data_IF_707643805682
#
_entry.id   IF_707643805682
#
_cell.length_a   1.000
_cell.length_b   1.000
_cell.length_c   1.000
_cell.angle_alpha   90.00
_cell.angle_beta   90.00
_cell.angle_gamma   90.00
#
_symmetry.space_group_name_H-M   'P 1'
#
loop_
_entity.id
_entity.type
_entity.pdbx_description
1 polymer ?
#
# COMPACT_ATOMS: atom_id res chain seq x y z
N UNK A 1 17.01 -12.71 -0.03
CA UNK A 1 16.71 -11.43 0.19
C UNK A 1 15.98 -11.50 1.43
N UNK A 2 16.34 -10.91 2.92
CA UNK A 2 15.61 -10.66 3.63
C UNK A 2 15.05 -9.61 3.98
N UNK A 3 13.74 -9.50 4.99
CA UNK A 3 12.71 -8.84 5.13
C UNK A 3 13.45 -7.46 5.13
N UNK A 4 14.35 -7.41 6.10
CA UNK A 4 15.30 -6.01 6.32
C UNK A 4 15.65 -5.59 5.68
N UNK A 5 16.13 -6.50 4.57
CA UNK A 5 17.27 -5.90 3.78
C UNK A 5 16.11 -5.30 2.29
N UNK A 6 14.44 -5.59 2.10
CA UNK A 6 13.68 -5.42 1.47
C UNK A 6 12.96 -4.02 1.73
N UNK A 7 12.91 -3.48 2.97
CA UNK A 7 12.44 -2.60 3.78
C UNK A 7 13.28 -1.66 3.73
N UNK A 8 15.01 -1.89 4.02
CA UNK A 8 15.98 -0.48 3.40
C UNK A 8 15.50 -0.26 1.68
N UNK A 9 15.55 -1.62 1.27
CA UNK A 9 15.43 -0.94 -0.06
C UNK A 9 14.64 -0.24 -0.63
N UNK A 10 13.11 -0.45 -0.60
CA UNK A 10 11.96 0.37 -0.46
C UNK A 10 12.08 1.66 -0.14
N UNK A 11 12.77 1.75 1.52
CA UNK A 11 12.81 3.28 2.21
C UNK A 11 13.50 3.56 1.45
N UNK A 12 14.79 3.54 0.99
CA UNK A 12 15.57 4.20 -0.42
C UNK A 12 14.97 4.64 -1.00
N UNK A 13 14.10 3.63 -1.68
CA UNK A 13 13.46 4.02 -2.78
C UNK A 13 12.12 5.01 -3.11
N UNK A 14 11.36 5.13 -1.86
CA UNK A 14 10.79 6.23 -1.90
C UNK A 14 11.51 7.66 -1.17
N UNK A 15 12.42 7.66 -0.25
CA UNK A 15 13.36 8.90 -0.30
C UNK A 15 13.18 9.41 -1.43
N UNK A 16 14.21 8.86 -2.42
CA UNK A 16 14.32 9.13 -4.01
C UNK A 16 13.09 9.96 -4.37
N UNK A 17 11.92 9.09 -4.22
CA UNK A 17 10.72 9.29 -5.05
C UNK A 17 10.15 10.50 -4.79
N UNK A 18 10.17 10.80 -3.25
CA UNK A 18 9.56 11.89 -2.39
C UNK A 18 10.53 12.84 -1.85
N UNK A 19 12.09 12.77 -3.11
CA UNK A 19 12.98 14.01 -2.45
C UNK A 19 12.27 15.86 -2.45
N UNK A 20 11.18 15.99 -3.23
CA UNK A 20 11.14 17.28 -3.55
C UNK A 20 9.97 17.71 -2.51
N UNK A 21 9.61 16.91 -1.57
CA UNK A 21 8.78 17.64 -0.32
C UNK A 21 9.71 18.65 0.51
N UNK A 22 8.58 19.41 0.58
CA UNK A 22 9.44 20.32 1.65
C UNK A 22 9.62 20.06 2.79
N UNK A 23 10.81 21.50 3.04
CA UNK A 23 10.84 20.72 5.04
C UNK A 23 10.13 21.02 5.76
N UNK A 24 9.22 21.66 6.09
CA UNK A 24 7.85 21.48 6.77
C UNK A 24 7.38 20.01 6.90
N UNK A 25 7.17 19.07 5.63
CA UNK A 25 5.96 18.11 5.71
C UNK A 25 7.40 16.61 5.89
N UNK A 26 8.80 16.88 5.86
CA UNK A 26 9.81 16.50 5.64
C UNK A 26 10.15 15.10 6.77
N UNK A 27 9.78 15.82 7.87
CA UNK A 27 10.01 14.55 8.96
C UNK A 27 8.33 13.89 9.07
N UNK A 28 7.45 14.23 8.64
CA UNK A 28 5.67 13.24 8.83
C UNK A 28 6.46 12.47 7.58
N UNK A 29 6.60 12.80 6.17
CA UNK A 29 7.51 12.05 4.80
C UNK A 29 7.95 11.04 5.58
N UNK A 30 8.91 11.07 6.14
CA UNK A 30 10.54 10.11 6.54
C UNK A 30 9.61 9.12 7.67
N UNK A 31 9.06 9.77 8.12
CA UNK A 31 7.99 8.11 8.93
C UNK A 31 6.89 7.72 8.36
N UNK A 32 6.46 7.99 7.20
CA UNK A 32 5.59 7.54 6.49
C UNK A 32 5.82 6.56 5.11
N UNK A 33 7.39 7.16 5.01
CA UNK A 33 7.92 6.18 3.90
C UNK A 33 8.63 5.00 4.64
N UNK A 34 9.19 5.15 5.91
CA UNK A 34 9.38 3.85 6.66
C UNK A 34 8.43 2.91 6.70
N UNK A 35 7.06 3.63 7.21
CA UNK A 35 5.56 2.62 7.76
C UNK A 35 5.49 2.34 6.14
N UNK A 36 5.24 2.66 4.97
CA UNK A 36 5.30 2.26 3.57
C UNK A 36 6.32 1.58 3.37
N UNK A 37 7.48 1.10 3.77
CA UNK A 37 8.02 0.39 3.53
C UNK A 37 8.43 -1.03 4.06
N UNK A 38 8.37 -0.80 5.46
CA UNK A 38 7.56 -1.97 6.54
C UNK A 38 6.39 -2.58 5.88
N UNK A 39 4.98 -2.00 5.75
CA UNK A 39 3.97 -2.51 4.44
C UNK A 39 4.02 -3.54 3.60
N UNK A 40 4.79 -2.64 2.53
CA UNK A 40 5.64 -3.19 1.21
C UNK A 40 5.54 -4.94 1.62
N UNK A 41 7.44 -4.73 2.41
CA UNK A 41 7.72 -6.15 3.10
C UNK A 41 6.88 -6.99 3.25
N UNK A 42 5.48 -6.71 4.02
CA UNK A 42 4.91 -7.45 5.09
C UNK A 42 4.17 -7.75 3.53
N UNK A 43 3.53 -7.20 2.87
CA UNK A 43 2.37 -7.70 1.80
C UNK A 43 3.00 -8.63 1.02
N UNK A 44 4.19 -8.44 0.26
CA UNK A 44 5.06 -9.91 -0.10
C UNK A 44 4.82 -11.15 0.09
N UNK A 45 5.42 -11.10 2.04
CA UNK A 45 5.43 -12.07 2.64
C UNK A 45 4.25 -12.53 2.59
N UNK A 46 2.35 -12.11 2.92
CA UNK A 46 1.34 -12.13 2.99
C UNK A 46 1.33 -13.10 1.55
N UNK A 47 1.32 -12.55 0.48
CA UNK A 47 1.11 -12.98 -1.08
C UNK A 47 1.50 -14.22 -0.86
N UNK A 48 2.78 -13.99 -0.98
CA UNK A 48 3.80 -15.73 -0.67
C UNK A 48 2.77 -16.87 -0.33
N UNK A 49 2.82 -16.43 0.68
CA UNK A 49 1.48 -17.44 1.78
C UNK A 49 0.18 -17.49 1.40
N UNK A 50 -0.50 -16.73 0.68
CA UNK A 50 -1.68 -16.52 0.06
C UNK A 50 -1.69 -17.47 -1.43
N UNK A 51 -0.70 -16.87 -2.17
CA UNK A 51 -0.59 -18.08 -3.31
C UNK A 51 -0.04 -19.32 -2.72
N UNK A 52 0.61 -19.41 -2.14
CA UNK A 52 1.06 -20.76 -1.60
C UNK A 52 -0.27 -21.95 -0.94
N UNK A 53 -1.31 -21.30 -0.23
CA UNK A 53 -1.93 -21.86 1.04
C UNK A 53 -3.32 -21.13 1.04
N UNK A 54 -3.76 -20.30 -0.46
CA UNK A 54 -5.18 -20.41 -0.48
C UNK A 54 -5.23 -18.62 0.39
N UNK A 55 -6.60 -18.60 -0.14
CA UNK A 55 -7.40 -17.52 0.64
C UNK A 55 -8.06 -18.11 1.39
N UNK A 56 -8.70 -19.59 1.58
CA UNK A 56 -9.33 -20.11 2.28
C UNK A 56 -8.97 -21.54 2.95
N UNK A 57 -9.72 -22.04 3.85
CA UNK A 57 -9.24 -23.02 4.50
C UNK A 57 -10.23 -24.25 4.96
N UNK A 58 -10.23 -25.25 5.10
CA UNK A 58 -11.27 -26.45 5.18
C UNK A 58 -11.27 -25.89 6.87
N UNK A 59 -12.64 -25.93 7.23
CA UNK A 59 -13.02 -25.79 8.96
C UNK A 59 -14.14 -26.63 8.56
N UNK A 60 -14.31 -27.11 9.88
CA UNK A 60 -15.45 -28.28 10.70
C UNK A 60 -15.20 -27.52 11.89
N UNK A 61 -16.95 -27.22 12.54
CA UNK A 61 -16.57 -26.28 13.72
C UNK A 61 -16.99 -27.92 14.81
N UNK A 62 -17.24 -28.73 14.26
CA UNK A 62 -17.36 -30.50 15.02
C UNK A 62 -17.41 -31.61 14.23
N UNK A 63 -16.90 -32.84 14.67
CA UNK A 63 -17.21 -34.02 14.10
C UNK A 63 -18.78 -34.02 13.70
N UNK A 64 -19.72 -33.60 14.01
CA UNK A 64 -21.30 -33.30 13.66
C UNK A 64 -21.18 -32.58 12.79
N UNK A 65 -21.10 -31.66 12.42
CA UNK A 65 -21.08 -30.62 11.01
C UNK A 65 -20.55 -31.04 10.22
N UNK A 66 -20.89 -30.36 8.58
CA UNK A 66 -20.29 -31.04 7.76
C UNK A 66 -19.17 -29.38 7.84
N UNK A 67 -17.74 -29.85 7.23
CA UNK A 67 -16.87 -28.99 6.78
C UNK A 67 -17.42 -28.07 5.47
N UNK A 68 -16.86 -27.18 5.81
CA UNK A 68 -17.24 -25.59 5.05
C UNK A 68 -15.49 -24.81 4.79
N UNK A 69 -15.41 -24.06 4.03
CA UNK A 69 -14.28 -23.55 3.65
C UNK A 69 -14.46 -21.98 4.24
N UNK A 70 -13.56 -21.84 5.12
CA UNK A 70 -13.57 -20.69 6.36
C UNK A 70 -12.65 -19.25 5.09
N UNK A 71 -12.85 -18.24 5.35
CA UNK A 71 -11.38 -17.26 5.10
C UNK A 71 -10.51 -17.72 6.28
N UNK A 72 -9.12 -17.51 5.41
CA UNK A 72 -7.76 -17.61 6.27
C UNK A 72 -7.87 -15.97 7.00
N UNK A 73 -7.28 -15.68 8.07
CA UNK A 73 -6.95 -14.36 8.97
C UNK A 73 -5.73 -13.67 8.01
N UNK A 74 -5.27 -13.87 7.41
CA UNK A 74 -3.78 -13.57 6.26
C UNK A 74 -4.83 -13.10 5.34
N UNK A 75 -5.80 -13.45 4.58
CA UNK A 75 -6.58 -13.13 3.60
C UNK A 75 -7.03 -11.10 4.24
N UNK A 76 -7.62 -11.34 5.43
CA UNK A 76 -7.96 -10.14 5.97
C UNK A 76 -7.22 -9.77 6.56
N UNK A 77 -5.99 -9.84 6.88
CA UNK A 77 -4.81 -9.12 7.20
C UNK A 77 -3.95 -8.13 5.98
N UNK A 78 -4.17 -9.27 5.21
CA UNK A 78 -3.38 -8.87 3.50
C UNK A 78 -4.44 -7.31 2.78
N UNK A 79 -5.54 -7.59 2.98
CA UNK A 79 -6.57 -7.11 2.35
C UNK A 79 -6.86 -5.43 3.50
N UNK A 80 -6.19 -5.18 4.82
CA UNK A 80 -6.00 -4.55 5.38
C UNK A 80 -4.75 -3.33 5.69
N UNK A 81 -3.86 -4.53 5.33
CA UNK A 81 -2.62 -3.85 5.02
C UNK A 81 -2.51 -3.24 3.88
N UNK A 82 -2.89 -3.72 2.43
CA UNK A 82 -3.01 -3.22 1.05
C UNK A 82 -3.94 -1.90 1.36
N UNK A 83 -5.05 -1.50 1.90
CA UNK A 83 -5.45 -0.69 2.00
C UNK A 83 -4.72 0.70 3.06
N UNK A 84 -4.17 0.16 3.64
CA UNK A 84 -3.25 1.29 4.74
C UNK A 84 -2.13 1.43 3.75
N UNK A 85 -1.65 0.35 2.92
CA UNK A 85 -0.42 0.92 2.16
C UNK A 85 -0.84 2.00 1.33
N UNK A 86 -1.97 1.85 0.53
CA UNK A 86 -2.34 2.99 -0.71
C UNK A 86 -2.83 4.19 0.36
N UNK A 87 -3.64 4.27 1.41
CA UNK A 87 -3.52 5.53 1.94
C UNK A 87 -1.92 6.38 2.00
N UNK A 88 -1.41 5.43 3.02
CA UNK A 88 -0.12 6.33 2.74
C UNK A 88 0.41 6.81 1.44
N UNK A 89 0.54 6.12 0.74
CA UNK A 89 1.05 6.61 -0.42
C UNK A 89 0.42 7.80 -1.00
N UNK A 90 -0.86 7.86 -0.71
CA UNK A 90 -1.91 8.93 -1.12
C UNK A 90 -1.33 10.46 -0.60
N UNK A 91 -1.43 9.68 1.14
CA UNK A 91 -0.89 10.97 2.00
C UNK A 91 0.79 11.66 1.20
N UNK A 92 1.54 10.85 0.80
CA UNK A 92 2.80 11.17 0.26
C UNK A 92 2.89 12.00 -0.75
N UNK A 93 1.59 11.45 -1.62
CA UNK A 93 1.80 11.77 -2.78
C UNK A 93 0.76 13.78 -2.84
N UNK A 94 0.31 13.98 -1.47
CA UNK A 94 -0.69 15.03 -1.36
C UNK A 94 0.61 15.98 -0.78
N UNK A 95 1.79 15.74 -0.05
CA UNK A 95 2.85 16.75 0.32
C UNK A 95 3.95 17.00 -0.58
N UNK A 96 3.77 16.15 -2.44
CA UNK A 96 4.38 17.26 -2.86
C UNK A 96 4.05 18.41 -3.47
N UNK A 97 5.15 19.25 -3.64
CA UNK A 97 4.89 20.37 -4.37
C UNK A 97 3.90 20.29 -5.37
N UNK A 98 2.77 20.78 -5.33
CA UNK A 98 1.47 21.09 -6.94
C UNK A 98 2.14 22.13 -7.59
N UNK A 99 2.91 21.06 -8.63
CA UNK A 99 3.46 21.67 -9.34
C UNK A 99 2.20 22.09 -10.43
N UNK A 100 2.50 23.46 -10.95
CA UNK A 100 1.47 23.85 -11.90
C UNK A 100 1.18 23.11 -12.56
N UNK A 101 0.46 21.75 -12.76
CA UNK A 101 -0.23 21.20 -13.82
C UNK A 101 -0.71 22.33 -14.31
N UNK A 102 -1.09 22.98 -15.84
CA UNK A 102 -2.20 23.03 -16.15
C UNK A 102 -3.19 22.30 -16.10
N UNK A 103 -4.23 22.94 -15.48
CA UNK A 103 -5.38 21.76 -15.06
C UNK A 103 -5.76 21.36 -16.03
N UNK A 104 -6.15 20.33 -16.51
CA UNK A 104 -6.68 19.13 -16.73
C UNK A 104 -8.49 19.57 -16.91
N UNK A 105 -8.68 20.41 -16.17
CA UNK A 105 -10.17 20.87 -16.47
C UNK A 105 -10.13 22.18 -17.34
N UNK A 106 -8.69 22.66 -17.38
CA UNK A 106 -8.90 24.27 -18.90
C UNK A 106 -8.92 23.79 -20.09
N UNK A 107 -8.55 22.58 -20.33
CA UNK A 107 -8.55 22.12 -21.76
C UNK A 107 -9.74 21.21 -21.90
N UNK A 108 -10.68 20.53 -20.87
CA UNK A 108 -11.81 20.10 -21.24
C UNK A 108 -13.13 21.69 -21.27
N UNK A 109 -12.80 22.51 -20.37
CA UNK A 109 -13.51 24.04 -20.39
C UNK A 109 -13.34 24.63 -21.58
N UNK A 110 -12.25 24.91 -22.22
CA UNK A 110 -12.16 25.28 -23.31
C UNK A 110 -12.41 24.76 -24.57
N UNK A 111 -12.53 23.28 -24.78
CA UNK A 111 -13.02 22.39 -25.49
C UNK A 111 -14.29 22.64 -25.42
N UNK A 112 -15.55 23.10 -24.50
CA UNK A 112 -16.71 22.97 -24.44
C UNK A 112 -17.41 24.20 -24.77
N UNK A 113 -16.41 25.53 -25.09
CA UNK A 113 -17.19 26.74 -25.03
C UNK A 113 -17.15 27.11 -26.23
N UNK A 114 -16.08 26.24 -27.58
CA UNK A 114 -16.74 26.54 -29.16
C UNK A 114 -18.07 25.88 -29.58
#
# INVERSE_FOLDING_TARGET
MTKDERIKKETSTLKRQYKQINDAHKLNAERLIARAAYIKATLEDLEEDLDANGWTEPFQQSEKCDPYDRKRPNADLYISLSAQYTRVMKQLDGMLPKGSAPAADDELMAFLGE
#
